data_IF_753833991143
#
_entry.id   IF_753833991143
#
_cell.length_a   1.000
_cell.length_b   1.000
_cell.length_c   1.000
_cell.angle_alpha   90.00
_cell.angle_beta   90.00
_cell.angle_gamma   90.00
#
_symmetry.space_group_name_H-M   'P 1'
#
loop_
_entity.id
_entity.type
_entity.pdbx_description
1 polymer ?
#
# COMPACT_ATOMS: atom_id res chain seq x y z
N UNK A 1 21.04 -22.44 -2.30
CA UNK A 1 19.51 -22.09 -2.48
C UNK A 1 19.96 -21.20 -3.80
N UNK A 2 18.43 -20.96 -4.96
CA UNK A 2 18.68 -20.29 -5.74
C UNK A 2 18.21 -18.26 -5.07
N UNK A 3 19.12 -17.58 -5.37
CA UNK A 3 18.70 -16.34 -4.98
C UNK A 3 17.79 -15.98 -5.14
N UNK A 4 16.42 -15.81 -5.17
CA UNK A 4 15.06 -15.62 -5.38
C UNK A 4 15.39 -13.88 -5.74
N UNK A 5 15.09 -13.28 -7.30
CA UNK A 5 14.97 -11.97 -7.21
C UNK A 5 14.22 -11.14 -6.22
N UNK A 6 14.45 -10.08 -5.83
CA UNK A 6 13.39 -9.29 -4.77
C UNK A 6 12.28 -8.83 -5.76
N UNK A 7 10.99 -8.70 -5.64
CA UNK A 7 9.94 -8.11 -6.22
C UNK A 7 10.12 -7.04 -6.62
N UNK A 8 10.45 -5.86 -7.44
CA UNK A 8 9.87 -4.40 -7.53
C UNK A 8 8.73 -4.19 -7.79
N UNK A 9 8.23 -3.33 -7.21
CA UNK A 9 6.46 -2.60 -6.96
C UNK A 9 6.43 -0.71 -6.94
N UNK A 10 5.78 -0.87 -7.68
CA UNK A 10 5.54 0.69 -8.07
C UNK A 10 4.37 0.96 -6.87
N UNK A 11 4.73 2.22 -6.37
CA UNK A 11 4.32 2.89 -5.23
C UNK A 11 3.14 4.07 -5.78
N UNK A 12 2.22 4.06 -5.48
CA UNK A 12 0.96 4.83 -6.14
C UNK A 12 1.19 6.10 -5.72
N UNK A 13 1.75 6.64 -4.21
CA UNK A 13 2.28 7.97 -4.15
C UNK A 13 3.55 8.76 -4.75
N UNK A 14 4.34 8.22 -5.40
CA UNK A 14 5.45 8.96 -5.69
C UNK A 14 5.69 7.81 -7.47
N UNK A 15 4.51 7.28 -7.80
CA UNK A 15 5.43 6.36 -8.98
C UNK A 15 6.73 5.55 -9.12
N UNK A 16 7.68 5.66 -8.32
CA UNK A 16 8.95 4.98 -8.42
C UNK A 16 8.67 3.40 -8.21
N UNK A 17 9.23 2.83 -8.65
CA UNK A 17 10.03 1.19 -8.21
C UNK A 17 10.46 1.50 -7.05
N UNK A 18 10.32 -0.34 -6.18
CA UNK A 18 11.25 0.03 -4.94
C UNK A 18 10.63 -1.25 -4.27
N UNK A 19 11.68 -2.05 -3.93
CA UNK A 19 11.79 -3.39 -3.40
C UNK A 19 10.72 -3.51 -2.33
N UNK A 20 10.12 -4.76 -2.88
CA UNK A 20 8.26 -5.10 -2.29
C UNK A 20 8.40 -5.51 -0.27
N UNK A 21 9.72 -5.29 -0.27
CA UNK A 21 9.83 -5.26 1.47
C UNK A 21 9.64 -3.52 2.36
N UNK A 22 10.02 -2.53 0.91
CA UNK A 22 10.17 -1.02 1.72
C UNK A 22 8.87 -0.89 1.12
N UNK A 23 7.71 -1.35 0.64
CA UNK A 23 6.82 -0.44 0.60
C UNK A 23 5.49 -1.41 1.82
N UNK A 24 4.24 -0.65 1.98
CA UNK A 24 3.34 -1.21 3.08
C UNK A 24 2.00 -1.41 1.55
N UNK A 25 1.76 -2.76 1.89
CA UNK A 25 0.90 -2.99 0.70
C UNK A 25 -0.89 -3.11 1.33
N UNK A 26 -1.43 -1.94 0.64
CA UNK A 26 -3.06 -2.20 1.02
C UNK A 26 -3.72 -3.29 0.12
N UNK A 27 -5.11 -3.97 0.46
CA UNK A 27 -5.59 -5.14 -0.26
C UNK A 27 -7.27 -4.62 -0.21
N UNK A 28 -7.41 -4.79 -1.13
CA UNK A 28 -8.86 -4.77 -1.48
C UNK A 28 -9.25 -6.39 -1.72
N UNK A 29 -10.27 -7.04 -0.84
CA UNK A 29 -10.60 -8.37 -0.76
C UNK A 29 -11.79 -8.64 -1.80
N UNK A 30 -12.34 -10.22 -1.97
CA UNK A 30 -13.59 -10.31 -2.79
C UNK A 30 -15.00 -9.60 -2.45
N UNK A 31 -14.92 -9.25 -0.82
CA UNK A 31 -16.19 -8.62 -0.29
C UNK A 31 -16.30 -6.97 -0.65
N UNK A 32 -14.91 -7.00 -1.03
CA UNK A 32 -14.68 -5.13 -0.80
C UNK A 32 -14.06 -4.19 0.39
N UNK A 33 -13.82 -5.15 1.30
CA UNK A 33 -13.00 -4.65 2.57
C UNK A 33 -11.46 -5.09 2.20
N UNK A 34 -11.01 -3.47 2.21
CA UNK A 34 -10.15 -2.86 2.31
C UNK A 34 -9.34 -3.29 3.89
N UNK A 35 -7.73 -3.77 3.73
CA UNK A 35 -7.52 -3.83 4.81
C UNK A 35 -5.57 -3.17 4.42
N UNK A 36 -4.65 -3.32 5.20
CA UNK A 36 -3.24 -3.30 5.60
C UNK A 36 -2.93 -4.56 5.27
N UNK A 37 -1.71 -4.83 4.57
CA UNK A 37 -1.49 -6.12 4.30
C UNK A 37 0.03 -6.08 4.43
N UNK A 38 0.74 -5.96 5.15
CA UNK A 38 2.05 -6.26 6.41
C UNK A 38 3.06 -7.37 5.62
N UNK A 39 2.25 -8.64 5.62
CA UNK A 39 2.78 -10.20 5.31
C UNK A 39 2.95 -10.03 3.88
N UNK A 40 1.90 -9.51 2.47
CA UNK A 40 2.17 -9.43 1.70
C UNK A 40 1.40 -11.13 0.80
N UNK A 41 0.25 -11.44 1.54
CA UNK A 41 0.20 -12.39 1.62
C UNK A 41 -2.10 -13.35 1.06
N UNK A 42 -2.11 -11.72 1.63
CA UNK A 42 -3.21 -11.45 1.68
C UNK A 42 -3.90 -11.19 0.21
N UNK A 43 -5.12 -11.99 0.25
CA UNK A 43 -5.97 -12.46 -1.40
C UNK A 43 -6.53 -10.88 -1.44
N UNK A 44 -6.50 -10.86 -2.95
CA UNK A 44 -7.00 -9.96 -3.66
C UNK A 44 -6.80 -8.79 -4.02
N UNK A 45 -6.72 -7.98 -4.60
CA UNK A 45 -6.29 -6.40 -5.37
C UNK A 45 -4.90 -5.76 -4.40
N UNK A 46 -4.12 -6.11 -4.92
CA UNK A 46 -3.06 -5.02 -3.91
C UNK A 46 -2.58 -3.67 -4.88
N UNK A 47 -2.84 -2.60 -3.85
CA UNK A 47 -1.73 -1.33 -3.96
C UNK A 47 -0.39 -0.94 -2.84
N UNK A 48 0.58 -0.81 -3.35
CA UNK A 48 1.92 -0.28 -2.52
C UNK A 48 2.02 0.58 -2.46
N UNK A 49 2.73 1.21 -1.18
CA UNK A 49 2.72 2.66 -0.82
C UNK A 49 3.94 3.12 0.04
N UNK A 50 4.90 3.35 -0.58
CA UNK A 50 6.16 4.01 0.44
C UNK A 50 6.04 4.16 1.90
N UNK A 51 7.10 3.97 2.46
CA UNK A 51 7.26 3.73 4.15
C UNK A 51 7.23 5.74 4.17
N UNK A 52 6.68 6.24 3.90
CA UNK A 52 6.74 7.53 4.02
C UNK A 52 5.16 8.75 4.22
N UNK A 53 5.09 9.30 5.00
CA UNK A 53 3.40 10.36 4.85
C UNK A 53 3.38 11.16 4.04
N UNK A 54 5.11 11.54 3.04
CA UNK A 54 4.71 12.12 2.10
C UNK A 54 3.74 11.94 0.60
N UNK A 55 4.36 10.05 0.28
CA UNK A 55 4.01 9.39 -0.50
C UNK A 55 1.95 8.71 0.25
N UNK A 56 2.03 8.57 1.00
CA UNK A 56 0.55 9.13 1.62
C UNK A 56 -0.46 10.06 1.47
N UNK A 57 0.10 11.07 1.73
CA UNK A 57 -0.60 12.69 1.26
C UNK A 57 -0.82 12.55 -0.07
N UNK A 58 0.28 12.25 -1.05
CA UNK A 58 -0.05 12.31 -2.94
C UNK A 58 -0.90 11.53 -3.20
N UNK A 59 -1.27 9.92 -2.28
CA UNK A 59 -2.18 9.07 -2.55
C UNK A 59 -3.83 9.61 -1.88
N UNK A 60 -3.55 10.36 -1.20
CA UNK A 60 -4.88 10.57 -0.75
C UNK A 60 -5.51 11.75 -1.49
N UNK A 61 -4.47 12.90 -1.58
CA UNK A 61 -5.22 13.74 -2.21
C UNK A 61 -5.38 13.92 -3.72
N UNK A 62 -4.82 12.58 -4.51
CA UNK A 62 -5.19 12.29 -5.65
C UNK A 62 -6.10 11.24 -5.84
N UNK A 63 -6.50 10.57 -4.75
CA UNK A 63 -7.56 9.42 -4.54
C UNK A 63 -6.95 8.02 -5.35
N UNK A 64 -5.32 7.93 -5.27
CA UNK A 64 -4.91 7.27 -5.99
C UNK A 64 -4.99 5.70 -5.77
N UNK A 65 -5.37 5.49 -4.17
CA UNK A 65 -5.42 4.65 -3.55
C UNK A 65 -6.85 3.94 -3.85
N UNK A 66 -7.65 4.64 -3.77
CA UNK A 66 -9.20 4.14 -4.32
C UNK A 66 -9.03 3.77 -5.98
N UNK A 67 -8.56 4.78 -6.77
CA UNK A 67 -8.31 4.27 -8.59
C UNK A 67 -7.36 3.00 -8.45
N UNK A 68 -6.28 2.46 -7.49
CA UNK A 68 -5.72 1.28 -7.57
C UNK A 68 -6.28 0.16 -7.63
N UNK A 69 -7.51 0.26 -6.06
CA UNK A 69 -8.08 -0.48 -5.59
C UNK A 69 -9.59 -0.79 -6.30
N UNK A 70 -10.00 0.11 -7.05
CA UNK A 70 -11.32 0.38 -7.48
C UNK A 70 -12.72 0.31 -6.30
N UNK A 71 -12.17 1.14 -5.32
CA UNK A 71 -13.23 0.77 -4.45
C UNK A 71 -12.82 2.78 -3.35
N UNK A 72 -13.94 2.84 -2.31
CA UNK A 72 -13.87 3.73 -1.58
C UNK A 72 -12.97 3.72 -0.57
N UNK A 73 -11.83 3.85 -0.13
CA UNK A 73 -11.13 3.88 0.81
C UNK A 73 -11.65 4.33 2.43
N UNK A 74 -12.03 3.46 3.27
CA UNK A 74 -12.71 4.15 4.53
C UNK A 74 -11.82 5.00 5.26
N UNK A 75 -12.41 6.20 5.96
CA UNK A 75 -10.76 7.25 7.04
C UNK A 75 -10.32 6.40 7.62
N UNK A 76 -10.75 5.35 8.15
CA UNK A 76 -10.00 4.55 9.14
C UNK A 76 -9.27 3.46 8.57
N UNK A 77 -9.04 3.28 7.45
CA UNK A 77 -7.86 2.99 6.54
C UNK A 77 -6.52 4.09 6.52
N UNK A 78 -6.44 5.09 6.43
CA UNK A 78 -6.11 6.17 6.30
C UNK A 78 -5.71 6.53 7.46
N UNK A 79 -6.30 6.35 8.58
CA UNK A 79 -5.50 6.83 9.78
C UNK A 79 -4.69 5.61 10.41
N UNK A 80 -5.43 4.40 10.16
CA UNK A 80 -4.32 2.99 10.48
C UNK A 80 -3.44 3.04 9.71
N UNK A 81 -3.03 3.42 8.24
CA UNK A 81 -1.93 3.59 6.98
C UNK A 81 -0.99 4.70 7.92
N UNK A 82 -1.71 6.00 8.40
CA UNK A 82 -0.28 6.97 8.91
C UNK A 82 0.10 6.55 10.18
N UNK A 83 -0.35 5.91 11.02
CA UNK A 83 0.04 5.23 12.72
C UNK A 83 0.93 4.04 11.95
N UNK A 84 0.50 3.21 10.61
CA UNK A 84 2.04 2.69 10.79
C UNK A 84 2.66 2.79 10.05
N UNK A 85 2.62 4.18 9.44
CA UNK A 85 3.99 4.76 8.78
C UNK A 85 4.93 5.58 9.83
N UNK A 86 4.31 6.06 10.63
CA UNK A 86 4.67 6.86 11.93
C UNK A 86 5.83 5.78 12.76
N UNK A 87 4.93 4.48 13.05
CA UNK A 87 5.68 3.46 13.49
C UNK A 87 7.05 3.07 13.30
N UNK A 88 7.20 3.30 12.11
CA UNK A 88 8.60 2.73 11.21
C UNK A 88 9.69 3.79 11.08
N UNK A 89 9.60 5.24 11.89
CA UNK A 89 10.86 5.89 11.83
C UNK A 89 11.74 5.49 12.94
#
# INVERSE_FOLDING_TARGET
MKKRKVPLRKCVGCNEQKPKKELVRIVKNKEGVVSIDLTGKANGRGAYICRNIDCLEKAVKGKRLNRALETDIPQEIYIKLKEELAKNE
#
